data_IF_353035391381
#
_entry.id   IF_353035391381
#
_cell.length_a   1.000
_cell.length_b   1.000
_cell.length_c   1.000
_cell.angle_alpha   90.00
_cell.angle_beta   90.00
_cell.angle_gamma   90.00
#
_symmetry.space_group_name_H-M   'P 1'
#
loop_
_entity.id
_entity.type
_entity.pdbx_description
1 polymer ?
#
# COMPACT_ATOMS: atom_id res chain seq x y z
N UNK A 1 -25.79 -17.11 57.12
CA UNK A 1 -26.54 -16.16 56.92
C UNK A 1 -25.47 -15.29 56.31
N UNK A 2 -24.79 -14.58 54.92
CA UNK A 2 -24.34 -13.69 54.41
C UNK A 2 -24.92 -13.20 53.26
N UNK A 3 -26.34 -12.64 52.85
CA UNK A 3 -26.22 -12.30 51.74
C UNK A 3 -25.03 -11.43 50.47
N UNK A 4 -24.36 -12.56 49.60
CA UNK A 4 -24.11 -11.06 48.26
C UNK A 4 -24.72 -10.41 47.47
N UNK A 5 -24.81 -9.05 47.75
CA UNK A 5 -25.30 -8.26 46.79
C UNK A 5 -24.46 -8.48 45.59
N UNK A 6 -24.94 -8.64 43.97
CA UNK A 6 -23.94 -8.15 43.18
C UNK A 6 -24.66 -7.02 42.52
N UNK A 7 -24.22 -6.50 41.96
CA UNK A 7 -24.12 -4.79 41.76
C UNK A 7 -24.64 -4.95 40.25
N UNK A 8 -25.49 -4.16 39.54
CA UNK A 8 -25.54 -4.03 38.40
C UNK A 8 -24.61 -3.66 37.70
N UNK A 9 -24.17 -4.54 36.80
CA UNK A 9 -22.92 -4.13 35.08
C UNK A 9 -23.89 -3.10 34.17
N UNK A 10 -23.59 -2.15 34.32
CA UNK A 10 -23.49 -1.23 33.13
C UNK A 10 -23.69 -1.61 31.80
N UNK A 11 -24.33 -1.17 30.76
CA UNK A 11 -24.14 -2.16 29.40
C UNK A 11 -23.98 -0.71 28.52
N UNK A 12 -23.33 0.10 28.99
CA UNK A 12 -22.71 1.26 27.94
C UNK A 12 -21.61 1.28 27.03
N UNK A 13 -20.78 0.17 27.39
CA UNK A 13 -19.30 0.03 26.48
C UNK A 13 -19.34 -0.65 25.49
N UNK A 14 -20.21 -1.25 25.22
CA UNK A 14 -20.60 -2.58 23.97
C UNK A 14 -20.64 -1.76 22.64
N UNK A 15 -21.31 -0.76 22.27
CA UNK A 15 -21.84 -0.20 21.64
C UNK A 15 -20.68 0.48 20.59
N UNK A 16 -19.77 0.91 21.17
CA UNK A 16 -18.29 1.89 20.46
C UNK A 16 -17.55 1.39 19.26
N UNK A 17 -17.33 -0.33 19.92
CA UNK A 17 -16.60 -0.81 19.05
C UNK A 17 -16.81 -1.93 17.94
N UNK A 18 -18.38 -1.45 17.07
CA UNK A 18 -18.74 -2.22 16.34
C UNK A 18 -19.30 -1.11 15.51
N UNK A 19 -19.23 -0.12 15.78
CA UNK A 19 -19.45 0.85 14.44
C UNK A 19 -18.34 1.25 13.45
N UNK A 20 -17.27 1.01 13.94
CA UNK A 20 -16.00 1.52 13.20
C UNK A 20 -15.53 0.14 11.70
N UNK A 21 -16.02 -1.31 12.84
CA UNK A 21 -15.57 -2.96 11.76
C UNK A 21 -16.66 -2.38 10.42
N UNK A 22 -17.98 -1.40 10.64
CA UNK A 22 -18.88 -2.29 9.21
C UNK A 22 -18.46 -0.92 8.33
N UNK A 23 -17.26 0.33 8.83
CA UNK A 23 -17.88 1.55 7.86
C UNK A 23 -16.22 1.10 6.83
N UNK A 24 -14.93 0.06 7.53
CA UNK A 24 -13.85 -0.21 6.98
C UNK A 24 -14.83 -1.32 5.54
N UNK A 25 -16.09 -2.10 5.90
CA UNK A 25 -16.38 -3.19 4.93
C UNK A 25 -17.00 -2.73 3.70
N UNK A 26 -17.30 -1.49 3.77
CA UNK A 26 -18.12 -1.02 2.72
C UNK A 26 -17.38 -0.04 1.55
N UNK A 27 -16.09 0.52 2.00
CA UNK A 27 -15.04 0.78 1.49
C UNK A 27 -14.19 -0.27 0.08
N UNK A 28 -14.57 -1.40 0.82
CA UNK A 28 -14.01 -2.46 -0.12
C UNK A 28 -14.57 -3.65 -1.26
N UNK A 29 -15.97 -3.02 -0.77
CA UNK A 29 -17.21 -3.59 -1.68
C UNK A 29 -17.77 -2.90 -2.86
N UNK A 30 -17.39 -1.47 -3.03
CA UNK A 30 -17.52 -0.53 -3.97
C UNK A 30 -16.25 -0.79 -5.31
N UNK A 31 -15.42 -1.00 -4.50
CA UNK A 31 -14.12 -1.26 -5.51
C UNK A 31 -14.34 -2.21 -7.01
N UNK A 32 -15.36 -3.33 -6.61
CA UNK A 32 -15.78 -4.56 -7.03
C UNK A 32 -16.69 -4.55 -8.09
N UNK A 33 -17.30 -3.20 -8.65
CA UNK A 33 -18.53 -3.00 -9.51
C UNK A 33 -18.17 -1.38 -10.11
N UNK A 34 -17.07 -0.72 -10.29
CA UNK A 34 -16.77 0.08 -10.54
C UNK A 34 -16.76 -0.03 -12.25
N UNK A 35 -17.38 0.18 -13.16
CA UNK A 35 -16.76 0.11 -14.48
C UNK A 35 -15.08 0.73 -14.68
N UNK A 36 -14.51 0.00 -15.48
CA UNK A 36 -13.46 0.82 -15.72
C UNK A 36 -13.27 1.89 -15.66
N UNK A 37 -11.89 2.20 -14.67
CA UNK A 37 -11.76 3.65 -14.85
C UNK A 37 -11.14 3.95 -16.00
N UNK A 38 -11.48 5.42 -16.63
CA UNK A 38 -11.47 5.79 -18.27
C UNK A 38 -9.61 5.50 -18.09
N UNK A 39 -9.58 5.11 -19.02
CA UNK A 39 -7.51 4.96 -19.10
C UNK A 39 -6.89 6.60 -19.35
N UNK A 40 -6.88 6.89 -18.28
CA UNK A 40 -5.97 7.80 -17.58
C UNK A 40 -4.21 7.86 -18.81
N UNK A 41 -3.97 8.47 -19.20
CA UNK A 41 -2.59 7.86 -19.91
C UNK A 41 -1.98 9.26 -18.84
N UNK A 42 -0.93 8.91 -18.33
CA UNK A 42 0.39 9.11 -17.86
C UNK A 42 1.12 9.85 -18.29
N UNK A 43 0.74 11.61 -18.12
CA UNK A 43 1.30 12.86 -18.94
C UNK A 43 2.69 13.08 -19.16
N UNK A 44 3.62 12.44 -17.89
CA UNK A 44 5.14 12.70 -17.63
C UNK A 44 5.90 11.46 -18.20
N UNK A 45 7.22 11.60 -18.30
CA UNK A 45 7.70 11.03 -18.76
C UNK A 45 8.41 9.83 -17.65
N UNK A 46 8.34 9.03 -18.59
CA UNK A 46 8.61 7.82 -17.65
C UNK A 46 10.03 7.26 -16.72
N UNK A 47 9.61 7.82 -15.35
CA UNK A 47 10.93 7.56 -14.15
C UNK A 47 11.68 6.21 -14.54
N UNK A 48 12.76 6.20 -14.67
CA UNK A 48 13.89 5.32 -14.31
C UNK A 48 13.92 4.90 -12.74
N UNK A 49 13.35 3.69 -12.44
CA UNK A 49 13.94 3.00 -10.78
C UNK A 49 15.38 2.54 -10.82
N UNK A 50 15.38 0.61 -11.59
CA UNK A 50 16.54 0.40 -11.54
C UNK A 50 16.22 -1.11 -12.79
N UNK A 51 17.38 -1.41 -12.99
CA UNK A 51 17.27 -2.88 -14.22
C UNK A 51 16.26 -2.54 -15.06
N UNK A 52 16.18 -1.58 -15.85
CA UNK A 52 15.11 -1.40 -17.27
C UNK A 52 13.81 -1.09 -16.17
N UNK A 53 13.35 -0.66 -15.38
CA UNK A 53 11.72 -0.72 -14.55
C UNK A 53 11.91 0.61 -14.76
N UNK A 54 10.65 0.87 -15.19
CA UNK A 54 10.59 2.53 -15.01
C UNK A 54 8.69 2.84 -14.48
N UNK A 55 8.37 4.00 -13.87
CA UNK A 55 7.35 4.45 -13.32
C UNK A 55 6.80 5.33 -14.07
N UNK A 56 6.07 5.50 -14.74
CA UNK A 56 5.39 6.91 -14.84
C UNK A 56 4.23 7.34 -13.99
N UNK A 57 4.72 8.57 -13.36
CA UNK A 57 4.24 9.41 -12.51
C UNK A 57 2.77 9.92 -12.94
N UNK A 58 1.88 9.75 -11.98
CA UNK A 58 0.55 10.40 -12.27
C UNK A 58 0.65 11.68 -12.19
N UNK A 59 -0.63 12.60 -13.30
CA UNK A 59 -0.45 13.97 -13.21
C UNK A 59 -0.65 15.14 -11.59
N UNK A 60 0.37 15.69 -11.31
CA UNK A 60 0.78 16.16 -10.22
C UNK A 60 1.40 15.48 -9.63
N UNK A 61 1.86 14.35 -9.53
CA UNK A 61 2.86 13.70 -8.83
C UNK A 61 4.16 14.39 -9.26
N UNK A 62 5.19 14.00 -8.58
CA UNK A 62 6.37 14.61 -8.44
C UNK A 62 7.58 13.51 -7.64
N UNK A 63 8.55 13.56 -8.45
CA UNK A 63 9.91 12.83 -7.76
C UNK A 63 10.34 13.20 -6.58
N UNK A 64 9.79 12.75 -5.07
CA UNK A 64 10.53 13.12 -4.08
C UNK A 64 12.36 13.11 -3.59
N UNK A 65 12.35 11.49 -3.87
CA UNK A 65 13.76 11.40 -3.52
C UNK A 65 14.23 9.89 -4.48
N UNK A 66 15.34 9.72 -4.24
CA UNK A 66 16.03 8.44 -5.24
C UNK A 66 16.96 8.19 -4.68
N UNK A 67 17.36 6.84 -4.66
CA UNK A 67 18.50 6.04 -4.48
C UNK A 67 19.18 4.85 -5.62
N UNK A 68 19.49 4.07 -5.70
CA UNK A 68 20.77 3.71 -6.48
C UNK A 68 19.81 2.88 -7.12
N UNK A 69 18.64 2.07 -6.59
CA UNK A 69 17.50 1.14 -7.28
C UNK A 69 16.11 1.22 -6.54
N UNK A 70 15.97 2.92 -6.29
CA UNK A 70 14.79 2.94 -5.72
C UNK A 70 14.19 4.36 -5.91
N UNK A 71 13.37 4.46 -6.24
CA UNK A 71 12.45 6.25 -6.08
C UNK A 71 11.56 6.58 -5.19
N UNK A 72 11.25 7.25 -4.77
CA UNK A 72 9.63 8.15 -3.76
C UNK A 72 9.16 9.28 -4.80
N UNK A 73 7.38 9.21 -4.80
CA UNK A 73 6.90 9.91 -5.48
C UNK A 73 5.99 10.55 -4.98
N UNK A 74 5.94 11.63 -4.71
CA UNK A 74 4.33 11.85 -3.76
C UNK A 74 3.78 12.89 -4.72
N UNK A 75 2.38 12.89 -4.44
CA UNK A 75 1.12 14.27 -4.82
C UNK A 75 1.93 15.57 -4.08
N UNK A 76 1.37 16.51 -4.92
CA UNK A 76 1.87 17.78 -5.00
C UNK A 76 1.57 18.88 -3.41
N UNK A 77 0.14 17.75 -2.57
CA UNK A 77 -0.15 17.93 -1.32
C UNK A 77 0.33 17.36 -0.24
N UNK A 78 1.40 16.39 -0.57
CA UNK A 78 1.59 15.45 0.47
C UNK A 78 1.40 14.59 0.95
N UNK A 79 -0.17 14.06 0.88
CA UNK A 79 -0.83 13.60 1.44
C UNK A 79 -0.49 12.04 0.67
N UNK A 80 -0.35 12.13 0.20
CA UNK A 80 -0.13 10.45 -0.57
C UNK A 80 1.13 10.33 -1.36
N UNK A 81 1.99 9.03 -0.97
CA UNK A 81 3.45 8.67 -1.71
C UNK A 81 2.99 7.29 -2.29
N UNK A 82 4.29 7.01 -3.36
CA UNK A 82 4.31 5.79 -3.58
C UNK A 82 6.46 5.83 -3.44
N UNK A 83 6.39 4.36 -2.94
CA UNK A 83 7.68 4.10 -3.37
C UNK A 83 8.11 3.01 -3.97
N UNK A 84 8.95 2.96 -4.91
CA UNK A 84 9.49 1.36 -5.78
C UNK A 84 10.66 1.30 -5.55
N UNK A 85 11.24 0.33 -5.25
CA UNK A 85 12.30 -0.43 -5.10
C UNK A 85 12.57 -1.44 -5.97
N UNK A 86 13.81 -1.67 -6.35
CA UNK A 86 13.56 -2.95 -7.30
C UNK A 86 14.85 -3.39 -6.81
N UNK A 87 15.19 -5.07 -7.18
CA UNK A 87 16.47 -6.09 -6.95
C UNK A 87 16.08 -7.25 -7.21
N UNK A 88 16.84 -8.08 -6.85
CA UNK A 88 16.81 -9.69 -7.16
C UNK A 88 15.90 -9.70 -6.30
N UNK A 89 15.25 -11.08 -6.70
CA UNK A 89 14.43 -11.91 -5.78
C UNK A 89 15.36 -12.70 -5.17
N UNK A 90 14.68 -13.29 -3.74
CA UNK A 90 15.35 -14.56 -2.97
C UNK A 90 14.29 -15.94 -3.40
N UNK A 91 13.60 -15.36 -4.16
CA UNK A 91 12.81 -16.94 -4.08
C UNK A 91 11.80 -16.55 -5.42
N UNK A 92 11.40 -17.91 -6.20
CA UNK A 92 9.90 -17.53 -7.08
C UNK A 92 8.59 -17.20 -6.66
N UNK A 93 8.28 -17.81 -5.43
CA UNK A 93 7.37 -17.13 -4.89
C UNK A 93 7.13 -15.79 -4.72
N UNK A 94 6.18 -15.44 -5.02
CA UNK A 94 6.22 -13.94 -4.80
C UNK A 94 5.69 -13.54 -3.38
N UNK A 95 4.72 -13.92 -3.31
CA UNK A 95 3.99 -14.46 -1.53
C UNK A 95 5.60 -13.96 -0.62
N UNK A 96 6.13 -15.02 -0.48
CA UNK A 96 7.60 -15.19 0.23
C UNK A 96 8.13 -14.01 -0.20
N UNK A 97 8.29 -13.55 -1.24
CA UNK A 97 8.87 -12.35 -1.70
C UNK A 97 8.59 -10.87 -0.63
N UNK A 98 7.57 -10.99 -1.25
CA UNK A 98 6.49 -9.81 -0.21
C UNK A 98 7.47 -9.49 0.98
N UNK A 99 6.43 -10.66 1.54
CA UNK A 99 6.77 -10.98 3.24
C UNK A 99 8.48 -10.53 3.64
N UNK A 100 9.37 -11.08 2.95
CA UNK A 100 10.43 -10.37 3.58
C UNK A 100 10.90 -9.51 3.04
N UNK A 101 10.22 -9.30 1.69
CA UNK A 101 11.04 -6.98 1.75
C UNK A 101 9.97 -6.62 2.69
N UNK A 102 8.57 -6.66 3.39
CA UNK A 102 8.19 -5.91 4.00
C UNK A 102 8.56 -6.22 5.86
N UNK A 103 9.24 -7.01 5.74
CA UNK A 103 10.06 -7.60 6.81
C UNK A 103 11.20 -6.18 7.09
N UNK A 104 12.16 -6.35 5.85
CA UNK A 104 13.12 -5.47 5.81
C UNK A 104 12.81 -4.06 5.58
N UNK A 105 11.73 -3.90 4.65
CA UNK A 105 11.31 -2.12 5.08
C UNK A 105 10.89 -1.59 6.29
N UNK A 106 10.05 -2.27 6.87
CA UNK A 106 9.31 -1.94 8.57
C UNK A 106 10.17 -1.49 9.00
N UNK A 107 11.28 -2.21 9.35
CA UNK A 107 12.42 -1.91 9.92
C UNK A 107 13.27 -0.60 9.87
N UNK A 108 12.93 -0.26 8.08
CA UNK A 108 13.86 0.38 8.06
C UNK A 108 13.12 2.14 7.39
N UNK A 109 11.64 1.88 7.05
CA UNK A 109 11.10 2.94 6.93
C UNK A 109 11.07 4.03 7.90
N UNK A 110 10.69 3.71 8.86
CA UNK A 110 10.12 4.50 10.05
C UNK A 110 8.24 4.37 10.06
N UNK A 111 7.84 3.28 9.56
CA UNK A 111 6.81 2.75 10.24
C UNK A 111 6.40 2.38 11.33
N UNK A 112 5.55 2.92 12.37
CA UNK A 112 5.38 2.74 13.41
C UNK A 112 3.67 1.82 13.64
N UNK A 113 3.64 1.09 14.89
CA UNK A 113 2.49 0.37 14.58
C UNK A 113 1.62 0.19 13.45
N UNK A 114 2.61 -1.08 12.62
CA UNK A 114 1.86 -1.66 11.51
C UNK A 114 1.73 -2.89 11.52
N UNK A 115 0.62 -2.80 10.90
CA UNK A 115 -1.01 -3.82 11.24
C UNK A 115 -1.42 -4.27 9.61
N UNK A 116 -0.82 -5.65 9.17
CA UNK A 116 -1.65 -6.21 7.75
C UNK A 116 -3.16 -6.19 8.67
N UNK A 117 -3.94 -5.95 7.44
CA UNK A 117 -5.52 -5.67 7.50
C UNK A 117 -5.49 -7.45 6.78
N UNK A 118 -5.45 -7.88 6.00
CA UNK A 118 -5.60 -8.89 5.32
C UNK A 118 -4.61 -9.80 4.99
N UNK A 119 -4.75 -11.36 4.71
CA UNK A 119 -3.44 -12.06 3.58
C UNK A 119 -3.07 -11.27 3.07
N UNK A 120 -1.84 -11.86 2.07
CA UNK A 120 -1.64 -11.09 0.83
C UNK A 120 -2.61 -11.75 -0.68
N UNK A 121 -3.16 -10.88 -1.52
CA UNK A 121 -3.58 -10.98 -2.43
C UNK A 121 -2.89 -11.63 -3.76
N UNK A 122 -2.35 -12.85 -4.38
CA UNK A 122 -2.02 -13.20 -5.18
C UNK A 122 -2.14 -13.31 -6.52
N UNK A 123 -2.11 -12.75 -7.60
CA UNK A 123 -2.28 -12.92 -9.18
C UNK A 123 -1.19 -13.05 -9.74
N UNK A 124 -1.54 -13.81 -11.35
CA UNK A 124 -0.72 -14.05 -12.19
C UNK A 124 -0.89 -12.35 -13.15
N UNK A 125 0.16 -12.03 -13.85
CA UNK A 125 0.05 -11.09 -14.67
C UNK A 125 0.29 -11.48 -16.19
N UNK A 126 -0.64 -10.33 -16.65
CA UNK A 126 -0.51 -10.38 -18.66
C UNK A 126 0.61 -9.58 -18.86
N UNK A 127 1.62 -9.43 -18.25
CA UNK A 127 2.57 -8.55 -18.77
C UNK A 127 4.25 -9.40 -18.87
N UNK A 128 4.80 -8.86 -19.85
CA UNK A 128 6.34 -8.64 -20.41
C UNK A 128 6.85 -8.64 -19.20
N UNK A 129 6.95 -7.70 -18.45
CA UNK A 129 8.35 -7.53 -17.44
C UNK A 129 8.16 -7.83 -15.92
N UNK A 130 6.48 -8.36 -15.86
CA UNK A 130 6.03 -8.66 -14.46
C UNK A 130 5.62 -9.84 -14.91
N UNK A 131 5.31 -11.32 -14.59
CA UNK A 131 4.46 -12.09 -14.36
C UNK A 131 3.55 -12.68 -13.23
N UNK A 132 3.74 -12.14 -12.21
CA UNK A 132 3.23 -12.25 -10.92
C UNK A 132 3.13 -11.03 -9.95
N UNK A 133 2.24 -10.98 -9.27
CA UNK A 133 1.78 -10.12 -8.45
C UNK A 133 1.30 -10.28 -6.98
N UNK A 134 1.58 -9.86 -5.79
CA UNK A 134 1.15 -9.96 -4.60
C UNK A 134 0.97 -8.86 -4.05
N UNK A 135 -0.24 -8.55 -3.25
CA UNK A 135 -0.14 -7.24 -2.55
C UNK A 135 -1.11 -7.56 -1.37
N UNK A 136 -0.75 -6.41 -0.25
CA UNK A 136 -1.18 -6.20 1.28
C UNK A 136 -1.39 -5.29 2.18
N UNK A 137 -2.87 -5.11 2.52
CA UNK A 137 -2.79 -3.96 2.57
C UNK A 137 -2.41 -3.75 4.32
N UNK A 138 -2.08 -2.52 4.45
CA UNK A 138 -1.58 -2.27 5.88
C UNK A 138 -2.30 -0.64 6.07
N UNK A 139 -2.21 -0.62 7.82
CA UNK A 139 -2.23 0.94 8.27
C UNK A 139 -0.89 0.83 9.30
N UNK A 140 -0.47 1.93 9.42
CA UNK A 140 0.39 2.30 10.58
C UNK A 140 0.96 3.75 10.59
N UNK A 141 1.66 3.92 11.18
CA UNK A 141 1.87 5.51 11.82
C UNK A 141 3.25 5.97 11.29
N UNK A 142 2.87 7.49 10.77
CA UNK A 142 4.26 7.77 10.24
C UNK A 142 4.59 9.19 11.22
N UNK A 143 6.46 8.59 11.49
CA UNK A 143 6.59 9.87 12.91
C UNK A 143 6.64 11.53 11.94
N UNK A 144 6.13 12.61 12.78
CA UNK A 144 5.99 13.72 12.39
C UNK A 144 6.75 14.76 13.50
N UNK A 145 6.75 15.75 13.24
CA UNK A 145 6.78 16.70 14.63
C UNK A 145 5.93 17.18 15.18
N UNK A 146 4.96 16.85 15.04
CA UNK A 146 3.66 17.44 15.94
C UNK A 146 2.68 16.40 16.41
N UNK A 147 3.19 15.30 16.12
CA UNK A 147 2.59 13.68 16.46
C UNK A 147 2.56 13.16 15.52
N UNK A 148 2.53 11.56 15.30
CA UNK A 148 2.28 10.41 14.53
C UNK A 148 1.39 10.20 13.83
N UNK A 149 1.08 10.43 12.32
CA UNK A 149 0.41 10.62 11.16
C UNK A 149 0.06 9.48 11.13
N UNK A 150 -1.36 8.90 10.89
CA UNK A 150 -1.77 7.91 10.58
C UNK A 150 -2.02 7.85 9.29
N UNK A 151 -1.51 6.62 8.74
CA UNK A 151 -1.86 6.23 7.09
C UNK A 151 -1.91 5.14 6.76
N UNK A 152 -3.21 5.14 5.51
CA UNK A 152 -3.55 3.53 5.12
C UNK A 152 -2.38 3.47 4.08
N UNK A 153 -2.16 2.25 3.99
CA UNK A 153 -1.34 1.80 2.81
C UNK A 153 -1.30 0.31 2.45
N UNK A 154 -0.51 0.06 1.01
CA UNK A 154 -0.47 -1.10 0.57
C UNK A 154 0.79 -1.52 0.15
N UNK A 155 1.22 -2.44 0.39
CA UNK A 155 2.60 -3.23 -0.30
C UNK A 155 2.12 -4.12 -1.35
N UNK A 156 2.67 -3.99 -2.49
CA UNK A 156 2.56 -4.98 -3.62
C UNK A 156 3.96 -5.23 -4.38
N UNK A 157 4.25 -5.98 -4.31
CA UNK A 157 5.75 -6.93 -5.08
C UNK A 157 5.43 -7.19 -6.06
N UNK A 158 5.97 -7.35 -7.32
CA UNK A 158 5.62 -7.75 -8.64
C UNK A 158 6.86 -8.65 -9.39
N UNK A 159 6.94 -9.88 -9.37
CA UNK A 159 7.68 -10.65 -9.74
C UNK A 159 8.35 -11.19 -11.49
N UNK A 160 9.36 -10.93 -11.46
CA UNK A 160 9.76 -11.49 -13.09
C UNK A 160 10.06 -12.88 -12.79
N UNK A 161 9.53 -13.79 -13.13
CA UNK A 161 9.73 -15.33 -12.67
C UNK A 161 11.00 -16.06 -14.08
N UNK A 162 11.19 -15.00 -14.65
CA UNK A 162 11.94 -15.43 -15.81
C UNK A 162 13.66 -15.26 -15.36
N UNK A 163 13.71 -13.98 -14.98
CA UNK A 163 14.88 -13.82 -14.87
C UNK A 163 15.28 -13.25 -12.87
N UNK A 164 14.27 -13.36 -12.22
CA UNK A 164 14.25 -13.34 -10.50
C UNK A 164 13.78 -11.66 -9.99
N UNK A 165 13.96 -10.57 -11.04
CA UNK A 165 13.65 -9.43 -10.88
C UNK A 165 12.01 -9.06 -10.09
N UNK A 166 12.53 -8.49 -9.02
CA UNK A 166 11.36 -7.89 -8.35
C UNK A 166 11.27 -6.13 -8.00
N UNK A 167 9.73 -6.14 -7.91
CA UNK A 167 9.84 -4.89 -7.61
C UNK A 167 8.96 -4.45 -6.58
N UNK A 168 9.59 -3.89 -5.24
CA UNK A 168 8.77 -3.87 -3.96
C UNK A 168 7.90 -2.33 -4.01
N UNK A 169 7.02 -2.27 -3.75
CA UNK A 169 6.09 -1.03 -3.90
C UNK A 169 5.13 -0.73 -2.55
N UNK A 170 5.51 0.32 -1.97
CA UNK A 170 4.76 0.71 -0.62
C UNK A 170 3.97 2.22 -1.46
N UNK A 171 2.61 1.70 -1.94
CA UNK A 171 1.55 3.35 -1.66
C UNK A 171 1.24 3.55 -0.25
N UNK A 172 0.85 4.68 0.02
CA UNK A 172 0.33 4.97 0.98
C UNK A 172 0.24 6.40 0.86
N UNK A 173 -1.11 6.81 1.98
CA UNK A 173 -1.80 7.44 1.72
C UNK A 173 -2.24 8.27 3.19
N UNK A 174 -2.42 9.74 3.72
CA UNK A 174 -2.93 9.68 4.70
C UNK A 174 -4.47 10.35 5.06
N UNK A 175 -5.38 10.88 6.04
CA UNK A 175 -6.58 10.84 5.75
C UNK A 175 -7.08 12.57 5.20
N UNK A 176 -6.22 13.12 4.79
CA UNK A 176 -6.52 14.12 3.98
C UNK A 176 -6.28 13.83 2.07
N UNK A 177 -5.70 12.83 2.13
CA UNK A 177 -5.72 12.17 0.47
C UNK A 177 -7.38 12.28 0.01
N UNK A 178 -7.15 12.65 -1.18
CA UNK A 178 -8.24 12.59 -2.44
C UNK A 178 -8.36 11.15 -2.48
N UNK A 179 -9.60 10.39 -2.71
CA UNK A 179 -9.44 8.82 -3.68
C UNK A 179 -9.45 9.13 -4.92
N UNK A 180 -8.96 10.21 -5.74
CA UNK A 180 -8.26 10.44 -7.09
C UNK A 180 -6.72 9.65 -6.47
N UNK A 181 -5.75 9.86 -5.16
CA UNK A 181 -4.51 9.84 -5.06
C UNK A 181 -4.60 7.76 -4.66
N UNK A 182 -5.88 6.73 -4.59
CA UNK A 182 -6.06 6.10 -4.82
C UNK A 182 -5.63 5.36 -6.29
N UNK A 183 -6.62 5.88 -6.92
CA UNK A 183 -6.94 5.28 -8.37
C UNK A 183 -5.25 6.05 -9.44
N UNK A 184 -4.26 6.82 -8.93
CA UNK A 184 -3.07 7.16 -9.47
C UNK A 184 -1.88 6.35 -9.24
N UNK A 185 -2.33 5.76 -7.76
CA UNK A 185 -1.31 5.18 -7.05
C UNK A 185 -1.90 3.53 -7.79
N UNK A 186 -2.68 3.37 -8.05
CA UNK A 186 -2.81 2.17 -9.27
C UNK A 186 -2.63 2.31 -10.39
N UNK A 187 -2.78 3.47 -11.21
CA UNK A 187 -2.41 3.88 -12.36
C UNK A 187 -0.54 3.30 -12.70
N UNK A 188 -0.06 4.34 -11.60
CA UNK A 188 1.53 4.08 -11.73
C UNK A 188 2.16 2.53 -11.26
N UNK A 189 1.48 1.75 -10.61
CA UNK A 189 1.93 0.36 -10.66
C UNK A 189 1.41 -0.04 -11.74
N UNK A 190 0.77 -0.24 -12.27
CA UNK A 190 0.16 -0.70 -13.79
C UNK A 190 0.96 -0.20 -14.64
N UNK A 191 2.00 1.09 -14.77
CA UNK A 191 2.58 1.18 -15.53
C UNK A 191 4.23 0.91 -15.68
N UNK A 192 4.32 -0.11 -14.54
CA UNK A 192 5.51 -0.84 -14.48
C UNK A 192 5.09 -2.42 -14.85
N UNK A 193 3.72 -2.86 -14.76
CA UNK A 193 3.61 -4.04 -15.89
C UNK A 193 3.85 -4.04 -17.29
#
# INVERSE_FOLDING_TARGET
MRSSILGPVHPKRVAAAMAVATAITAAIVLIASAEPPAVRLASAEPIAVADGVSVAPAPGWVLGHRGPNWVALSNTDGSAQLRVAVKQAGSTDVGAVLQDDMNQYASASGLDNLRNLAAPDTRPLQSASFQQQASVDYTADVPAAEGPIPVLGTFTELLNTSNQRSAFIDFRQNNNATPQAVDDGAMMIRSME
#
